data_IF_893697207025
#
_entry.id   IF_893697207025
#
_cell.length_a   1.000
_cell.length_b   1.000
_cell.length_c   1.000
_cell.angle_alpha   90.00
_cell.angle_beta   90.00
_cell.angle_gamma   90.00
#
_symmetry.space_group_name_H-M   'P 1'
#
loop_
_entity.id
_entity.type
_entity.pdbx_description
1 polymer ?
#
# COMPACT_ATOMS: atom_id res chain seq x y z
N UNK A 1 19.09 -33.70 -19.06
CA UNK A 1 19.42 -34.23 -17.43
C UNK A 1 20.06 -32.78 -16.68
N UNK A 2 19.28 -32.11 -16.35
CA UNK A 2 19.07 -32.48 -14.70
C UNK A 2 19.16 -30.68 -14.16
N UNK A 3 18.28 -30.17 -13.44
CA UNK A 3 16.95 -30.10 -13.01
C UNK A 3 16.33 -29.26 -12.75
N UNK A 4 15.08 -28.75 -12.39
CA UNK A 4 14.59 -27.74 -11.96
C UNK A 4 14.77 -27.89 -10.67
N UNK A 5 15.52 -26.76 -9.58
CA UNK A 5 15.14 -26.38 -7.90
C UNK A 5 14.05 -25.51 -7.93
N UNK A 6 13.58 -26.08 -7.88
CA UNK A 6 11.81 -25.34 -7.44
C UNK A 6 12.15 -25.17 -6.26
N UNK A 7 12.54 -23.91 -5.85
CA UNK A 7 12.50 -22.96 -4.82
C UNK A 7 11.22 -22.47 -3.92
N UNK A 8 10.11 -23.43 -3.56
CA UNK A 8 9.05 -23.08 -3.18
C UNK A 8 9.52 -22.00 -1.71
N UNK A 9 9.64 -20.76 -1.66
CA UNK A 9 9.41 -19.96 -0.52
C UNK A 9 8.42 -19.98 0.39
N UNK A 10 8.48 -20.64 1.19
CA UNK A 10 7.67 -20.86 2.03
C UNK A 10 7.52 -19.83 3.01
N UNK A 11 6.63 -18.64 2.95
CA UNK A 11 6.60 -17.56 3.82
C UNK A 11 5.80 -18.08 5.41
N UNK A 12 6.25 -19.13 5.98
CA UNK A 12 5.62 -18.97 7.28
C UNK A 12 5.42 -17.84 8.24
N UNK A 13 4.66 -17.36 8.35
CA UNK A 13 4.07 -16.20 9.06
C UNK A 13 4.08 -16.97 10.44
N UNK A 14 5.21 -17.35 11.12
CA UNK A 14 4.96 -17.49 12.68
C UNK A 14 4.46 -16.81 13.16
N UNK A 15 2.79 -17.10 13.64
CA UNK A 15 2.59 -15.89 14.93
C UNK A 15 3.04 -16.33 16.24
N UNK A 16 4.27 -15.83 16.66
CA UNK A 16 4.16 -15.92 18.08
C UNK A 16 3.53 -15.46 18.66
N UNK A 17 2.39 -15.86 19.55
CA UNK A 17 1.73 -15.29 20.61
C UNK A 17 2.66 -14.64 22.20
N UNK A 18 2.48 -13.84 21.83
CA UNK A 18 3.33 -13.40 23.16
C UNK A 18 2.54 -13.45 24.45
N UNK A 19 2.54 -13.97 25.50
CA UNK A 19 2.23 -13.80 26.80
C UNK A 19 1.67 -12.55 27.48
N UNK A 20 1.10 -13.04 28.06
CA UNK A 20 0.43 -11.31 28.82
C UNK A 20 2.08 -11.19 30.06
N UNK A 21 2.21 -9.88 29.78
CA UNK A 21 2.87 -9.88 30.92
C UNK A 21 2.18 -9.02 31.62
N UNK A 22 2.10 -9.70 32.90
CA UNK A 22 1.31 -9.28 34.41
C UNK A 22 1.88 -8.14 34.97
N UNK A 23 1.55 -6.77 34.98
CA UNK A 23 2.24 -5.73 35.86
C UNK A 23 1.43 -4.64 35.62
N UNK A 24 1.06 -4.11 36.60
CA UNK A 24 0.04 -2.73 37.50
C UNK A 24 -1.30 -2.17 36.98
N UNK A 25 -2.07 -2.12 37.54
CA UNK A 25 -3.47 -1.61 37.46
C UNK A 25 -3.42 0.20 36.97
N UNK A 26 -3.46 0.13 35.61
CA UNK A 26 -4.12 1.09 35.18
C UNK A 26 -5.45 0.87 34.49
N UNK A 27 -6.15 1.78 34.26
CA UNK A 27 -7.47 2.09 33.09
C UNK A 27 -7.47 0.60 32.12
N UNK A 28 -8.14 0.24 32.65
CA UNK A 28 -8.16 -1.47 31.57
C UNK A 28 -8.23 -0.49 30.11
N UNK A 29 -7.76 -0.05 29.40
CA UNK A 29 -7.30 0.63 28.12
C UNK A 29 -7.47 -1.29 27.12
N UNK A 30 -8.80 -1.23 26.09
CA UNK A 30 -9.12 -2.32 25.87
C UNK A 30 -7.94 -2.20 24.62
N UNK A 31 -7.36 -3.46 24.46
CA UNK A 31 -6.61 -4.17 22.93
C UNK A 31 -7.38 -4.23 22.02
N UNK A 32 -7.24 -3.25 20.80
CA UNK A 32 -7.97 -3.64 19.59
C UNK A 32 -6.85 -3.90 19.18
N UNK A 33 -7.30 -4.84 17.47
CA UNK A 33 -6.65 -5.34 16.61
C UNK A 33 -7.51 -5.56 15.57
N UNK A 34 -6.86 -5.36 14.29
CA UNK A 34 -7.74 -5.72 12.76
C UNK A 34 -6.32 -5.50 11.67
N UNK A 35 -7.06 -6.65 10.88
CA UNK A 35 -5.90 -6.59 9.62
C UNK A 35 -7.28 -6.42 8.20
N UNK A 36 -7.01 -5.26 7.44
CA UNK A 36 -7.38 -5.31 5.87
C UNK A 36 -6.67 -5.57 5.04
N UNK A 37 -6.74 -5.83 4.10
CA UNK A 37 -6.36 -6.00 2.43
C UNK A 37 -7.15 -4.97 1.88
N UNK A 38 -6.96 -3.83 1.24
CA UNK A 38 -7.75 -2.99 0.76
C UNK A 38 -7.81 -3.68 -0.58
N UNK A 39 -6.35 -4.09 -1.02
CA UNK A 39 -6.19 -4.41 -2.52
C UNK A 39 -5.53 -5.92 -2.31
N UNK A 40 -6.42 -6.70 -3.54
CA UNK A 40 -6.16 -8.17 -3.42
C UNK A 40 -6.85 -8.20 -5.07
N UNK A 41 -5.69 -7.92 -6.09
CA UNK A 41 -6.38 -7.42 -7.87
C UNK A 41 -5.09 -8.09 -7.94
N UNK A 42 -6.24 -8.34 -9.59
CA UNK A 42 -5.46 -8.96 -10.86
C UNK A 42 -5.47 -7.97 -11.75
N UNK A 43 -4.68 -7.25 -11.94
CA UNK A 43 -5.07 -5.80 -12.90
C UNK A 43 -4.05 -6.70 -15.04
N UNK A 44 -4.92 -5.89 -15.81
CA UNK A 44 -4.86 -6.30 -17.05
C UNK A 44 -4.90 -5.11 -17.58
N UNK A 45 -3.59 -4.71 -17.93
CA UNK A 45 -2.97 -3.53 -18.84
C UNK A 45 -3.54 -3.72 -20.37
N UNK A 46 -3.33 -2.65 -20.63
CA UNK A 46 -3.67 -2.29 -22.16
C UNK A 46 -3.14 -2.62 -23.06
N UNK A 47 -1.67 -2.41 -22.81
CA UNK A 47 -0.67 -3.42 -23.73
C UNK A 47 -0.54 -4.80 -23.11
N UNK A 48 -1.01 -5.81 -22.67
CA UNK A 48 -1.16 -6.52 -22.27
C UNK A 48 -0.17 -7.28 -21.09
N UNK A 49 0.02 -6.06 -20.16
CA UNK A 49 0.85 -6.42 -19.34
C UNK A 49 -0.43 -6.70 -17.77
N UNK A 50 0.21 -8.01 -17.47
CA UNK A 50 -0.36 -8.89 -16.10
C UNK A 50 0.18 -8.56 -14.90
N UNK A 51 -0.54 -7.46 -14.17
CA UNK A 51 -0.12 -7.49 -12.54
C UNK A 51 -1.15 -8.48 -11.73
N UNK A 52 -0.38 -8.89 -10.77
CA UNK A 52 -0.72 -8.83 -9.19
C UNK A 52 -0.82 -8.04 -8.51
N UNK A 53 -1.27 -6.78 -7.95
CA UNK A 53 -1.28 -6.36 -6.84
C UNK A 53 -2.09 -6.72 -5.47
N UNK A 54 -1.27 -6.44 -4.23
CA UNK A 54 -1.75 -6.38 -2.49
C UNK A 54 -1.83 -5.08 -2.36
N UNK A 55 -2.40 -4.93 -1.92
CA UNK A 55 -1.55 -3.61 -0.53
C UNK A 55 -3.03 -4.25 0.74
N UNK A 56 -1.88 -4.01 1.95
CA UNK A 56 -3.21 -4.09 3.06
C UNK A 56 -2.15 -3.89 4.28
N UNK A 57 -2.88 -3.58 5.55
CA UNK A 57 -2.18 -3.47 6.80
C UNK A 57 -2.96 -4.25 8.27
N UNK A 58 -2.12 -4.25 9.14
CA UNK A 58 -2.63 -4.95 10.41
C UNK A 58 -1.92 -4.26 11.47
N UNK A 59 -3.30 -4.28 12.35
CA UNK A 59 -2.89 -3.00 13.61
C UNK A 59 -3.43 -3.65 15.02
N UNK A 60 -2.22 -3.94 15.84
CA UNK A 60 -2.60 -3.82 17.26
C UNK A 60 -2.46 -2.62 18.44
N UNK A 61 -3.13 -2.54 18.98
CA UNK A 61 -2.78 -1.38 20.49
C UNK A 61 -4.76 -1.03 20.81
N UNK A 62 -4.15 0.19 21.68
CA UNK A 62 -5.20 0.82 22.39
C UNK A 62 -5.63 1.94 21.57
N UNK A 63 -6.48 2.69 21.99
CA UNK A 63 -7.09 4.26 21.35
C UNK A 63 -5.78 5.15 21.56
N UNK A 64 -4.96 4.98 22.11
CA UNK A 64 -3.56 5.86 22.46
C UNK A 64 -2.48 5.73 21.16
N UNK A 65 -2.06 4.40 21.12
CA UNK A 65 -1.10 3.83 20.38
C UNK A 65 -1.36 2.50 19.69
N UNK A 66 -0.87 2.77 18.79
CA UNK A 66 -1.51 1.54 17.88
C UNK A 66 0.04 0.67 17.46
N UNK A 67 0.50 0.03 17.42
CA UNK A 67 1.22 -0.52 16.71
C UNK A 67 1.01 -0.98 15.31
N UNK A 68 0.73 -0.66 14.17
CA UNK A 68 0.99 -0.93 12.74
C UNK A 68 2.22 -1.56 11.78
N UNK A 69 1.82 -2.47 10.93
CA UNK A 69 2.05 -3.13 9.54
C UNK A 69 1.41 -2.62 8.46
N UNK A 70 2.37 -1.88 7.40
CA UNK A 70 1.29 -1.60 6.29
C UNK A 70 2.61 -2.92 5.16
N UNK A 71 2.01 -3.17 4.31
CA UNK A 71 1.90 -4.38 3.20
C UNK A 71 2.19 -4.01 2.08
N UNK A 72 2.56 -3.08 0.96
CA UNK A 72 2.33 -3.75 -0.40
C UNK A 72 3.18 -4.09 -1.49
N UNK A 73 2.56 -4.30 -2.56
CA UNK A 73 3.52 -4.58 -3.62
C UNK A 73 2.68 -5.42 -4.95
N UNK A 74 3.38 -5.54 -6.08
CA UNK A 74 2.76 -5.48 -7.27
C UNK A 74 4.37 -6.51 -7.85
N UNK A 75 3.17 -7.96 -8.24
CA UNK A 75 4.23 -8.95 -9.18
C UNK A 75 4.01 -8.95 -10.83
N UNK A 76 5.04 -8.65 -11.36
CA UNK A 76 4.67 -8.79 -12.75
C UNK A 76 4.48 -10.45 -13.15
N UNK A 77 3.32 -11.17 -13.31
CA UNK A 77 2.80 -12.20 -13.98
C UNK A 77 3.24 -12.62 -15.39
N UNK A 78 3.77 -11.39 -16.43
CA UNK A 78 4.51 -11.92 -17.08
C UNK A 78 5.99 -12.55 -17.15
N UNK A 79 6.53 -11.73 -16.65
CA UNK A 79 8.01 -12.31 -16.04
C UNK A 79 7.92 -12.60 -15.01
N UNK A 80 7.14 -12.93 -13.82
CA UNK A 80 7.52 -13.63 -12.74
C UNK A 80 8.04 -12.54 -11.51
N UNK A 81 8.13 -12.02 -11.70
CA UNK A 81 9.15 -10.58 -10.61
C UNK A 81 8.00 -10.06 -9.95
N UNK A 82 8.66 -9.27 -9.07
CA UNK A 82 8.30 -8.68 -8.37
C UNK A 82 8.81 -6.88 -8.70
N UNK A 83 7.99 -6.14 -8.98
CA UNK A 83 8.25 -5.12 -9.29
C UNK A 83 8.25 -3.88 -8.41
N UNK A 84 7.49 -3.78 -7.25
CA UNK A 84 7.62 -3.39 -5.63
C UNK A 84 7.66 -4.33 -4.99
N UNK A 85 7.81 -4.33 -3.91
CA UNK A 85 7.57 -4.97 -2.77
C UNK A 85 8.04 -3.98 -1.50
N UNK A 86 7.02 -3.08 -0.24
CA UNK A 86 7.25 -2.28 0.38
C UNK A 86 5.99 -3.19 1.88
N UNK A 87 7.30 -3.11 2.93
CA UNK A 87 6.58 -3.22 4.23
C UNK A 87 7.21 -2.36 4.98
N UNK A 88 6.29 -1.69 6.03
CA UNK A 88 6.69 -0.19 7.03
C UNK A 88 5.98 -0.99 8.25
N UNK A 89 6.66 -0.66 9.28
CA UNK A 89 6.14 -0.98 10.71
C UNK A 89 6.45 0.09 11.35
N UNK A 90 4.65 1.08 11.88
CA UNK A 90 4.83 2.47 12.29
C UNK A 90 3.95 2.04 14.00
N UNK A 91 4.81 2.92 14.89
CA UNK A 91 3.93 3.50 15.65
C UNK A 91 2.56 4.28 15.30
N UNK A 92 1.58 4.72 15.72
CA UNK A 92 0.19 5.07 15.50
C UNK A 92 -0.28 5.94 16.61
N UNK A 93 -0.42 6.93 16.82
CA UNK A 93 -1.21 7.59 17.66
C UNK A 93 -2.08 8.94 17.31
N UNK A 94 -3.07 8.83 17.69
CA UNK A 94 -4.63 10.29 17.59
C UNK A 94 -3.80 11.55 17.83
N UNK A 95 -3.51 12.53 17.12
CA UNK A 95 -3.43 14.08 17.57
C UNK A 95 -4.54 15.14 17.27
N UNK A 96 -5.79 14.38 17.07
CA UNK A 96 -7.51 14.72 17.07
C UNK A 96 -8.39 13.90 16.45
N UNK A 97 -9.63 14.34 16.67
CA UNK A 97 -10.59 13.16 16.46
C UNK A 97 -10.95 12.68 15.53
N UNK A 98 -10.17 13.55 14.23
CA UNK A 98 -10.01 12.61 13.12
C UNK A 98 -8.95 12.63 12.61
N UNK A 99 -7.84 13.12 12.69
CA UNK A 99 -6.61 12.55 12.54
C UNK A 99 -5.51 11.61 13.59
N UNK A 100 -4.58 11.15 13.10
CA UNK A 100 -3.38 10.37 13.41
C UNK A 100 -2.21 10.87 12.74
N UNK A 101 -1.00 10.50 13.77
CA UNK A 101 0.31 10.86 13.30
C UNK A 101 1.11 9.31 13.31
N UNK A 102 1.64 9.07 12.18
CA UNK A 102 2.35 7.22 12.33
C UNK A 102 3.95 8.22 12.13
N UNK A 103 4.96 7.17 12.64
CA UNK A 103 6.31 6.99 12.82
C UNK A 103 6.82 6.15 12.66
N UNK A 104 7.59 5.14 11.86
CA UNK A 104 7.97 3.84 11.80
C UNK A 104 9.31 3.98 11.06
N UNK A 105 9.27 2.80 10.49
CA UNK A 105 10.38 2.18 9.23
C UNK A 105 9.68 1.51 8.30
N UNK A 106 10.61 1.80 6.93
CA UNK A 106 9.90 1.34 5.62
C UNK A 106 11.01 0.39 5.15
N UNK A 107 10.94 -0.81 4.84
CA UNK A 107 11.56 -1.74 4.03
C UNK A 107 11.13 -1.34 2.72
N UNK A 108 11.87 -1.23 1.40
CA UNK A 108 11.18 -1.20 0.08
C UNK A 108 12.07 -1.70 -0.91
N UNK A 109 11.95 -2.52 -1.31
CA UNK A 109 12.67 -3.88 -2.43
C UNK A 109 12.09 -3.45 -4.07
N UNK A 110 12.16 -2.17 -4.92
CA UNK A 110 11.99 -1.72 -5.54
C UNK A 110 12.75 -2.91 -7.12
N UNK A 111 12.75 -2.51 -8.55
CA UNK A 111 13.20 -2.82 -9.30
C UNK A 111 14.91 -2.90 -9.34
N UNK A 112 15.18 -2.18 -8.30
CA UNK A 112 16.88 -1.68 -7.60
C UNK A 112 17.29 -2.42 -6.72
N UNK A 113 18.39 -1.92 -5.75
CA UNK A 113 18.80 -2.36 -5.29
C UNK A 113 17.81 -1.86 -3.90
N UNK A 114 17.57 -2.86 -2.67
CA UNK A 114 16.64 -2.38 -1.72
C UNK A 114 16.71 -1.16 -0.89
N UNK A 115 15.74 -0.53 -0.51
CA UNK A 115 15.98 0.48 0.31
C UNK A 115 15.51 0.49 1.54
N UNK A 116 15.84 0.96 2.62
CA UNK A 116 15.32 1.02 4.15
C UNK A 116 14.84 3.11 4.40
N UNK A 117 14.16 3.04 4.99
CA UNK A 117 13.49 4.62 4.87
C UNK A 117 12.80 4.68 6.54
N UNK A 118 13.27 6.22 7.35
CA UNK A 118 12.35 6.28 8.24
C UNK A 118 11.41 7.23 7.87
N UNK A 119 10.22 6.85 7.82
CA UNK A 119 9.01 6.93 8.08
C UNK A 119 8.10 7.94 8.89
N UNK A 120 7.37 8.95 8.58
CA UNK A 120 6.74 9.78 9.30
C UNK A 120 5.22 9.92 8.58
N UNK A 121 3.72 9.77 8.41
CA UNK A 121 2.89 9.88 7.88
C UNK A 121 1.87 11.03 8.63
N UNK A 122 0.74 11.06 8.23
CA UNK A 122 -0.43 11.47 8.57
C UNK A 122 -1.68 10.45 8.15
N UNK A 123 -2.40 9.88 9.27
CA UNK A 123 -3.48 9.46 8.69
C UNK A 123 -4.91 9.55 9.43
N UNK A 124 -5.85 9.69 7.85
CA UNK A 124 -7.42 10.26 8.60
C UNK A 124 -8.19 10.58 7.87
N UNK A 125 -9.58 11.04 8.67
CA UNK A 125 -10.71 11.74 7.41
C UNK A 125 -10.71 13.07 7.42
N UNK A 126 -10.28 13.29 6.40
CA UNK A 126 -10.41 14.64 5.63
C UNK A 126 -11.94 15.34 5.44
N UNK A 127 -12.55 16.58 5.41
CA UNK A 127 -13.65 16.71 5.19
C UNK A 127 -14.63 16.19 4.30
N UNK A 128 -16.33 15.48 4.19
CA UNK A 128 -16.61 14.82 3.74
C UNK A 128 -16.19 13.50 3.54
N UNK A 129 -15.73 13.01 4.54
CA UNK A 129 -15.40 11.45 5.19
C UNK A 129 -14.86 11.06 3.75
N UNK A 130 -13.53 11.78 2.69
CA UNK A 130 -12.19 11.29 2.66
C UNK A 130 -11.24 10.94 3.53
N UNK A 131 -10.80 9.10 3.32
CA UNK A 131 -9.43 9.10 3.64
C UNK A 131 -8.46 9.54 3.36
N UNK A 132 -7.62 9.83 3.86
CA UNK A 132 -6.21 10.37 3.15
C UNK A 132 -5.02 9.49 4.09
N UNK A 133 -3.96 9.28 3.42
CA UNK A 133 -2.98 8.68 4.08
C UNK A 133 -2.12 9.70 3.52
N UNK A 134 -1.07 9.51 3.95
CA UNK A 134 0.24 10.42 3.41
C UNK A 134 1.37 10.49 4.32
N UNK A 135 2.75 9.59 3.76
CA UNK A 135 3.92 9.86 4.52
C UNK A 135 5.32 10.96 3.81
N UNK A 136 5.92 11.33 4.67
CA UNK A 136 7.47 11.12 4.16
C UNK A 136 8.56 10.91 4.36
N UNK A 137 9.24 9.91 3.65
CA UNK A 137 10.21 9.02 3.51
C UNK A 137 11.68 9.61 3.52
N UNK A 138 12.60 8.68 4.67
CA UNK A 138 13.96 9.74 4.26
C UNK A 138 14.96 7.98 4.33
N UNK A 139 15.55 7.80 3.07
CA UNK A 139 15.95 6.79 2.82
C UNK A 139 17.61 6.83 3.32
N UNK A 140 18.10 5.84 3.57
CA UNK A 140 19.69 5.41 4.04
C UNK A 140 20.29 6.06 3.21
N UNK A 141 20.00 6.52 1.85
CA UNK A 141 21.23 7.24 1.15
C UNK A 141 20.85 8.52 1.19
N UNK A 142 19.71 9.34 2.00
CA UNK A 142 19.77 10.70 2.41
C UNK A 142 18.61 11.06 1.34
N UNK A 143 17.53 10.34 0.75
CA UNK A 143 17.07 10.77 -0.16
C UNK A 143 15.46 11.05 0.25
N UNK A 144 14.84 12.13 0.06
CA UNK A 144 13.18 12.65 0.58
C UNK A 144 12.29 12.39 -0.49
N UNK A 145 11.37 11.29 -0.05
CA UNK A 145 10.96 11.34 -0.49
C UNK A 145 9.11 11.22 0.17
N UNK A 146 7.50 11.65 -0.64
CA UNK A 146 6.86 11.53 0.02
C UNK A 146 5.75 10.91 -0.99
N UNK A 147 4.57 10.37 -0.39
CA UNK A 147 3.46 9.77 -0.76
C UNK A 147 2.12 10.52 -0.36
N UNK A 148 0.97 10.36 -1.13
CA UNK A 148 -0.44 11.22 -1.06
C UNK A 148 -1.40 10.22 -1.29
N UNK A 149 -2.02 9.19 -0.57
CA UNK A 149 -3.11 8.54 -1.06
C UNK A 149 -4.74 9.04 -0.65
N UNK A 150 -5.39 9.37 -1.13
CA UNK A 150 -6.92 9.87 -1.09
C UNK A 150 -7.98 8.54 -1.64
N UNK A 151 -8.76 8.26 -0.56
CA UNK A 151 -10.21 7.10 -1.30
C UNK A 151 -11.09 7.77 -0.68
N UNK A 152 -12.52 7.63 -1.73
CA UNK A 152 -13.62 7.83 -1.23
C UNK A 152 -14.46 6.92 -1.24
N UNK A 153 -15.35 6.50 -0.08
CA UNK A 153 -15.95 5.70 -0.24
C UNK A 153 -17.91 5.85 -0.47
N UNK A 154 -18.18 5.61 -1.89
CA UNK A 154 -19.51 6.53 -2.48
C UNK A 154 -20.56 4.92 -2.37
N UNK A 155 -21.55 4.63 -0.82
CA UNK A 155 -22.33 4.14 -1.15
C UNK A 155 -23.85 4.12 -1.95
N UNK A 156 -23.47 3.42 -2.83
CA UNK A 156 -24.78 2.89 -3.48
C UNK A 156 -26.03 2.43 -3.65
N UNK A 157 -26.14 1.81 -3.17
CA UNK A 157 -26.74 0.95 -1.91
C UNK A 157 -25.79 0.40 -0.66
N UNK A 158 -26.80 -0.28 -0.01
CA UNK A 158 -26.04 -0.86 1.47
C UNK A 158 -25.20 -1.93 1.03
N UNK A 159 -25.03 -2.75 -0.22
CA UNK A 159 -24.22 -3.13 -0.78
C UNK A 159 -23.17 -2.94 -1.53
N UNK A 160 -23.34 -2.36 -2.36
CA UNK A 160 -22.92 -1.19 -3.66
C UNK A 160 -22.33 -0.26 -3.06
N UNK A 161 -20.94 -0.26 -3.24
CA UNK A 161 -19.84 0.76 -2.95
C UNK A 161 -18.98 1.59 -4.13
N UNK A 162 -19.30 2.44 -4.62
CA UNK A 162 -17.75 2.98 -5.66
C UNK A 162 -17.30 3.71 -4.64
N UNK A 163 -15.95 3.29 -4.60
CA UNK A 163 -14.54 3.78 -4.70
C UNK A 163 -13.67 4.53 -5.81
N UNK A 164 -13.81 5.63 -5.27
CA UNK A 164 -12.20 6.21 -7.24
C UNK A 164 -11.49 6.90 -5.46
N UNK A 165 -10.15 6.83 -6.14
CA UNK A 165 -8.87 6.65 -5.29
C UNK A 165 -7.81 7.31 -6.45
N UNK A 166 -6.63 8.28 -5.65
CA UNK A 166 -5.92 8.90 -6.06
C UNK A 166 -4.77 8.65 -5.38
N UNK A 167 -3.20 8.04 -6.11
CA UNK A 167 -2.36 8.22 -5.28
C UNK A 167 -1.58 9.10 -5.59
N UNK A 168 -0.48 9.96 -5.19
CA UNK A 168 0.81 10.38 -5.62
C UNK A 168 1.79 10.49 -5.06
N UNK A 169 2.90 10.11 -6.10
CA UNK A 169 4.10 9.57 -5.63
C UNK A 169 4.99 11.15 -5.73
N UNK A 170 5.89 11.46 -4.79
CA UNK A 170 6.85 12.52 -5.46
C UNK A 170 8.27 12.21 -4.31
N UNK A 171 9.49 12.68 -5.27
CA UNK A 171 10.59 12.84 -4.62
C UNK A 171 11.21 14.09 -4.91
N UNK A 172 12.06 14.83 -4.08
CA UNK A 172 12.62 15.40 -3.38
C UNK A 172 13.98 15.72 -4.01
N UNK A 173 14.91 14.61 -4.69
CA UNK A 173 15.66 14.24 -5.09
C UNK A 173 15.88 13.21 -5.69
N UNK A 174 16.65 13.01 -7.12
CA UNK A 174 16.76 11.59 -7.80
C UNK A 174 17.50 10.82 -7.28
N UNK A 175 16.88 9.67 -7.22
CA UNK A 175 17.49 7.95 -7.04
C UNK A 175 17.56 7.55 -8.24
N UNK A 176 18.34 7.25 -9.07
CA UNK A 176 18.62 6.65 -10.59
C UNK A 176 18.82 5.29 -10.10
N UNK A 177 19.34 4.78 -9.26
CA UNK A 177 19.36 3.39 -8.55
C UNK A 177 18.25 2.65 -8.87
N UNK A 178 16.85 3.08 -8.06
CA UNK A 178 15.58 2.50 -8.32
C UNK A 178 14.68 3.09 -9.14
N UNK A 179 15.52 3.87 -9.89
CA UNK A 179 14.91 4.65 -11.46
C UNK A 179 13.68 5.75 -11.01
N UNK A 180 13.46 6.28 -9.79
CA UNK A 180 13.44 7.73 -9.28
C UNK A 180 13.66 9.34 -9.67
N UNK A 181 13.30 9.70 -10.53
CA UNK A 181 13.31 11.05 -10.49
C UNK A 181 13.16 12.10 -9.35
N UNK A 182 13.36 13.09 -9.53
CA UNK A 182 13.03 14.41 -8.46
C UNK A 182 11.59 14.88 -9.39
N UNK A 183 11.20 15.47 -8.84
CA UNK A 183 9.59 15.82 -8.53
C UNK A 183 8.48 15.18 -8.27
N UNK A 184 7.12 14.88 -9.09
CA UNK A 184 6.35 14.17 -8.85
C UNK A 184 6.86 13.09 -9.78
N UNK A 185 6.49 11.61 -9.04
CA UNK A 185 7.20 10.90 -10.00
C UNK A 185 5.83 9.48 -10.86
N UNK A 186 5.12 9.26 -10.30
CA UNK A 186 3.63 8.59 -10.68
C UNK A 186 2.64 9.45 -10.01
N UNK A 187 1.34 9.35 -10.74
CA UNK A 187 -0.33 9.28 -10.41
C UNK A 187 -0.73 8.65 -10.43
N UNK A 188 -1.18 7.93 -9.88
CA UNK A 188 -2.51 6.76 -9.53
C UNK A 188 -3.82 6.81 -9.78
N UNK A 189 -5.03 7.02 -10.34
CA UNK A 189 -6.12 7.09 -10.24
C UNK A 189 -6.83 6.12 -10.85
N UNK A 190 -7.73 5.70 -9.84
CA UNK A 190 -8.41 4.11 -9.52
C UNK A 190 -9.86 4.27 -9.65
N UNK A 191 -11.01 3.56 -10.36
CA UNK A 191 -12.56 3.66 -9.43
C UNK A 191 -12.79 2.06 -9.69
N UNK A 192 -13.19 1.97 -8.33
CA UNK A 192 -13.56 0.33 -8.02
C UNK A 192 -15.02 0.31 -7.84
N UNK A 193 -15.60 -0.41 -8.29
CA UNK A 193 -17.35 -1.16 -7.81
C UNK A 193 -17.21 -2.14 -6.77
N UNK A 194 -17.37 -2.19 -5.53
CA UNK A 194 -17.17 -3.15 -4.91
C UNK A 194 -18.78 -3.99 -4.44
N UNK A 195 -18.58 -5.35 -4.27
CA UNK A 195 -20.29 -5.69 -3.69
C UNK A 195 -19.95 -6.04 -2.60
N UNK A 196 -20.65 -5.71 -1.21
CA UNK A 196 -20.12 -6.61 0.23
C UNK A 196 -21.39 -7.57 -0.46
N UNK A 197 -20.28 -8.85 0.48
CA UNK A 197 -20.95 -10.06 0.18
C UNK A 197 -21.22 -10.78 1.66
N UNK A 198 -20.50 -10.55 2.50
CA UNK A 198 -20.75 -11.12 3.96
C UNK A 198 -20.14 -9.55 4.61
N UNK A 199 -20.89 -9.03 4.95
CA UNK A 199 -21.05 -8.02 6.12
C UNK A 199 -19.32 -6.99 6.51
N UNK A 200 -19.06 -7.11 4.89
CA UNK A 200 -17.45 -5.91 4.95
C UNK A 200 -16.89 -6.97 5.09
N UNK A 201 -16.85 -8.13 5.26
CA UNK A 201 -15.53 -9.14 5.93
C UNK A 201 -15.28 -9.49 4.40
N UNK A 202 -16.02 -9.26 3.34
CA UNK A 202 -15.90 -9.74 1.37
C UNK A 202 -16.22 -8.85 0.89
N UNK A 203 -15.77 -8.01 0.22
CA UNK A 203 -15.82 -7.07 -1.01
C UNK A 203 -15.61 -7.76 -2.30
N UNK A 204 -16.04 -8.36 -3.20
CA UNK A 204 -15.13 -8.44 -4.43
C UNK A 204 -15.80 -7.12 -4.65
N UNK A 205 -14.62 -6.89 -6.39
CA UNK A 205 -14.80 -5.63 -6.95
C UNK A 205 -14.16 -5.50 -8.18
N UNK A 206 -14.36 -5.03 -9.60
CA UNK A 206 -14.31 -4.80 -10.39
C UNK A 206 -13.65 -3.18 -10.40
N UNK A 207 -12.97 -2.83 -11.19
CA UNK A 207 -12.53 -1.40 -11.65
C UNK A 207 -11.94 -1.10 -12.85
N UNK A 208 -10.98 0.28 -12.85
CA UNK A 208 -10.38 0.72 -13.91
C UNK A 208 -9.23 1.51 -13.07
N UNK A 209 -7.95 1.62 -13.14
CA UNK A 209 -7.17 1.55 -13.03
C UNK A 209 -6.35 2.70 -13.94
N UNK A 210 -5.96 4.00 -14.20
CA UNK A 210 -5.03 4.77 -14.71
C UNK A 210 -3.64 5.07 -13.96
N UNK A 211 -2.45 4.89 -14.20
CA UNK A 211 -1.43 5.04 -13.78
C UNK A 211 -0.37 5.85 -15.04
N UNK A 212 0.05 7.16 -14.58
CA UNK A 212 0.99 7.91 -15.32
C UNK A 212 2.68 8.03 -14.44
N UNK A 213 3.83 7.59 -14.59
CA UNK A 213 5.08 8.66 -14.56
C UNK A 213 5.04 9.31 -15.17
N UNK A 214 6.08 10.13 -14.42
CA UNK A 214 6.63 11.89 -14.39
C UNK A 214 7.98 11.98 -14.85
N UNK A 215 7.96 13.45 -15.42
CA UNK A 215 9.58 14.10 -15.47
C UNK A 215 10.50 12.75 -15.91
N UNK A 216 11.88 12.79 -14.85
CA UNK A 216 12.57 11.79 -15.30
C UNK A 216 12.36 10.48 -14.97
N UNK A 217 11.28 10.25 -14.02
CA UNK A 217 10.81 8.69 -13.89
C UNK A 217 10.05 8.15 -15.00
N UNK A 218 9.55 9.51 -15.69
CA UNK A 218 8.88 8.53 -17.00
C UNK A 218 10.00 8.50 -18.06
N UNK A 219 11.37 9.15 -17.93
CA UNK A 219 11.93 8.85 -19.19
C UNK A 219 12.86 7.26 -18.84
N UNK A 220 13.58 6.98 -17.24
CA UNK A 220 13.95 5.90 -17.17
C UNK A 220 12.84 4.58 -17.36
N UNK A 221 11.71 4.77 -17.54
CA UNK A 221 10.83 3.85 -17.85
C UNK A 221 10.58 3.56 -19.37
N UNK A 222 10.57 5.07 -20.11
CA UNK A 222 10.64 4.50 -21.56
C UNK A 222 11.73 4.45 -22.30
N UNK A 223 13.36 4.38 -21.46
CA UNK A 223 14.55 4.23 -21.61
C UNK A 223 14.31 2.57 -21.91
N UNK A 224 14.02 1.86 -20.80
CA UNK A 224 13.50 0.49 -20.75
C UNK A 224 12.57 -0.19 -21.63
N UNK A 225 11.83 0.56 -22.60
CA UNK A 225 10.85 0.55 -23.67
C UNK A 225 9.42 0.19 -22.76
N UNK A 226 9.11 0.30 -21.54
CA UNK A 226 8.03 0.64 -21.16
C UNK A 226 7.08 1.56 -21.02
N UNK A 227 5.74 1.43 -21.50
CA UNK A 227 4.98 3.09 -21.17
C UNK A 227 4.79 4.18 -20.11
N UNK A 228 5.22 5.23 -20.37
CA UNK A 228 4.80 5.95 -19.01
C UNK A 228 4.09 6.00 -18.57
N UNK A 229 2.73 5.87 -19.09
CA UNK A 229 0.84 5.87 -19.24
C UNK A 229 0.39 4.70 -19.22
N UNK A 230 -0.85 4.10 -18.85
CA UNK A 230 -1.47 2.42 -19.01
C UNK A 230 -2.46 2.55 -18.21
N UNK A 231 -3.59 1.94 -18.78
CA UNK A 231 -5.00 2.17 -17.98
C UNK A 231 -4.90 0.25 -17.92
N UNK A 232 -5.19 0.10 -16.70
CA UNK A 232 -5.58 -1.36 -16.13
C UNK A 232 -6.91 -1.49 -16.26
N UNK A 233 -7.66 -2.51 -16.13
CA UNK A 233 -8.79 -3.00 -16.02
C UNK A 233 -8.17 -4.01 -14.81
N UNK A 234 -9.69 -4.03 -13.76
CA UNK A 234 -8.97 -4.85 -12.32
C UNK A 234 -9.84 -5.76 -11.59
N UNK A 235 -9.45 -6.70 -11.17
CA UNK A 235 -10.73 -7.56 -10.73
C UNK A 235 -9.99 -7.64 -9.45
N UNK A 236 -10.89 -7.90 -8.31
CA UNK A 236 -10.34 -8.09 -6.46
C UNK A 236 -10.83 -8.39 -5.84
N UNK A 237 -10.80 -8.24 -4.71
CA UNK A 237 -10.97 -8.21 -3.81
C UNK A 237 -10.93 -7.29 -2.35
N UNK A 238 -11.72 -6.48 -1.28
CA UNK A 238 -11.44 -6.14 -0.04
C UNK A 238 -11.68 -6.97 0.79
N UNK A 239 -10.92 -7.37 1.73
CA UNK A 239 -11.06 -8.33 3.40
C UNK A 239 -10.51 -7.28 4.31
N UNK A 240 -11.33 -7.49 5.21
CA UNK A 240 -11.86 -6.77 6.98
C UNK A 240 -11.98 -7.69 7.72
N UNK A 241 -11.30 -8.10 8.58
CA UNK A 241 -11.21 -8.78 10.05
C UNK A 241 -11.02 -7.90 11.04
#
# INVERSE_FOLDING_TARGET
MTGLKKSLLTAVISLSILAPVTGYAAETSNIYYGVQMEEFEYRYGEGGEELFAFDGDAFIGTDELKLRWEGSGELDLNVNRFESLSNQIALQTPISDFWDIKGGIRYSSPQGPDRWYAAVGLSGLAPQWMEVDTHLFLSEKGKLSADLDIEYEILLTNYLTLTPSANIEAAFSSDREIGVGSGINSVEAGLRLSYDVWDRILSPYVGVVYERKFGQTANFVEAEGESADIWYAVIGAKLMF
#
